data_IF_252745925094
#
_entry.id   IF_252745925094
#
_cell.length_a   1.000
_cell.length_b   1.000
_cell.length_c   1.000
_cell.angle_alpha   90.00
_cell.angle_beta   90.00
_cell.angle_gamma   90.00
#
_symmetry.space_group_name_H-M   'P 1'
#
loop_
_entity.id
_entity.type
_entity.pdbx_description
1 polymer ?
#
# COMPACT_ATOMS: atom_id res chain seq x y z
N UNK A 1 -6.91 -6.70 -9.82
CA UNK A 1 -6.34 -5.66 -9.12
C UNK A 1 -5.13 -5.80 -8.76
N UNK A 2 -4.56 -6.38 -7.57
CA UNK A 2 -3.09 -6.53 -6.63
C UNK A 2 -2.26 -6.37 -7.64
N UNK A 3 -2.22 -6.91 -8.43
CA UNK A 3 -1.15 -7.13 -9.10
C UNK A 3 -0.80 -5.48 -9.97
N UNK A 4 -1.52 -5.16 -11.16
CA UNK A 4 -1.68 -3.89 -11.32
C UNK A 4 -1.55 -2.69 -10.50
N UNK A 5 -1.99 -2.99 -9.49
CA UNK A 5 -2.06 -1.35 -8.46
C UNK A 5 -0.71 -1.52 -6.96
N UNK A 6 0.06 -2.73 -7.31
CA UNK A 6 1.70 -2.64 -6.16
C UNK A 6 2.57 -2.69 -7.60
N UNK A 7 2.30 -2.76 -8.87
CA UNK A 7 3.35 -2.71 -9.78
C UNK A 7 3.23 -1.15 -10.32
N UNK A 8 2.37 -0.39 -10.20
CA UNK A 8 2.11 0.52 -10.56
C UNK A 8 2.20 1.63 -9.90
N UNK A 9 2.12 1.48 -8.48
CA UNK A 9 2.63 2.40 -7.07
C UNK A 9 4.17 2.49 -7.45
N UNK A 10 4.82 0.75 -7.25
CA UNK A 10 6.14 1.11 -7.36
C UNK A 10 7.17 1.52 -8.29
N UNK A 11 6.72 1.32 -9.58
CA UNK A 11 7.18 1.96 -10.67
C UNK A 11 6.90 3.06 -11.06
N UNK A 12 5.54 3.69 -10.78
CA UNK A 12 4.95 5.52 -10.79
C UNK A 12 4.87 6.26 -9.68
N UNK A 13 4.90 5.64 -8.62
CA UNK A 13 5.14 6.21 -7.46
C UNK A 13 6.14 6.22 -6.77
N UNK A 14 7.15 5.35 -6.96
CA UNK A 14 8.61 5.25 -5.75
C UNK A 14 9.33 6.33 -5.92
N UNK A 15 9.59 6.80 -6.79
CA UNK A 15 10.16 8.35 -6.92
C UNK A 15 9.76 9.87 -5.89
N UNK A 16 8.71 9.06 -5.65
CA UNK A 16 8.04 9.94 -3.93
C UNK A 16 8.97 9.94 -3.20
N UNK A 17 8.98 8.69 -2.23
CA UNK A 17 9.92 8.48 -1.70
C UNK A 17 11.68 8.86 -1.54
N UNK A 18 11.68 8.56 -2.82
CA UNK A 18 13.05 8.89 -3.18
C UNK A 18 13.42 10.49 -3.33
N UNK A 19 12.68 10.96 -3.75
CA UNK A 19 12.13 12.89 -3.37
C UNK A 19 12.60 13.35 -1.59
N UNK A 20 11.25 12.45 -1.39
CA UNK A 20 10.90 12.61 -0.29
C UNK A 20 12.86 12.49 1.33
N UNK A 21 13.17 11.06 0.55
CA UNK A 21 14.35 11.18 1.32
C UNK A 21 15.47 12.33 0.96
N UNK A 22 15.37 12.77 -0.11
CA UNK A 22 16.54 13.42 -0.80
C UNK A 22 16.18 15.26 -0.28
N UNK A 23 14.95 15.59 0.09
CA UNK A 23 14.33 16.63 1.20
C UNK A 23 15.36 16.50 2.41
N UNK A 24 14.39 14.98 3.06
CA UNK A 24 15.10 14.92 4.50
C UNK A 24 16.72 15.07 4.57
N UNK A 25 17.56 14.51 3.73
CA UNK A 25 18.56 14.66 3.82
C UNK A 25 19.90 16.18 3.41
N UNK A 26 18.91 16.98 2.70
CA UNK A 26 18.82 18.68 2.30
C UNK A 26 18.41 19.45 3.08
N UNK A 27 17.51 19.17 4.46
CA UNK A 27 17.40 19.54 5.55
C UNK A 27 18.48 19.18 7.06
N UNK A 28 19.40 18.44 6.38
CA UNK A 28 20.21 17.88 7.65
C UNK A 28 19.37 16.68 8.27
N UNK A 29 18.74 16.00 8.03
CA UNK A 29 17.91 14.88 8.55
C UNK A 29 18.99 13.52 8.23
N UNK A 30 18.42 12.45 8.43
CA UNK A 30 19.19 11.22 8.15
C UNK A 30 18.02 10.40 7.74
N UNK A 31 18.41 9.27 6.73
CA UNK A 31 17.35 8.16 6.27
C UNK A 31 18.26 7.20 6.52
N UNK A 32 17.14 6.41 7.27
CA UNK A 32 17.46 5.12 7.83
C UNK A 32 17.21 4.28 7.58
N UNK A 33 18.19 3.77 6.24
CA UNK A 33 17.76 2.20 5.59
C UNK A 33 18.05 1.42 6.33
N UNK A 34 16.95 0.22 6.42
CA UNK A 34 17.19 -1.02 7.08
C UNK A 34 18.38 -1.68 5.99
N UNK A 35 19.43 -1.64 5.80
CA UNK A 35 20.29 -2.34 4.75
C UNK A 35 19.96 -3.85 5.22
N UNK A 36 19.60 -4.71 4.72
CA UNK A 36 18.77 -5.94 5.18
C UNK A 36 20.11 -6.98 4.31
N UNK A 37 21.19 -7.83 4.85
CA UNK A 37 22.51 -8.28 4.15
C UNK A 37 21.69 -9.59 3.75
N UNK A 38 20.79 -9.51 2.74
CA UNK A 38 20.08 -10.70 1.98
C UNK A 38 21.54 -11.15 0.81
N UNK A 39 22.02 -11.94 1.44
CA UNK A 39 23.48 -12.51 1.00
C UNK A 39 23.26 -13.60 0.44
N UNK A 40 22.25 -14.77 0.97
CA UNK A 40 21.66 -16.03 0.51
C UNK A 40 20.42 -16.32 0.19
N UNK A 41 20.16 -17.36 -0.94
CA UNK A 41 18.77 -17.52 -1.10
C UNK A 41 17.89 -17.70 0.07
N UNK A 42 18.54 -18.53 1.18
CA UNK A 42 17.65 -18.74 2.80
C UNK A 42 17.29 -17.37 3.24
N UNK A 43 18.58 -16.45 3.42
CA UNK A 43 18.18 -15.26 3.92
C UNK A 43 17.09 -14.23 2.94
N UNK A 44 16.86 -14.34 1.40
CA UNK A 44 16.09 -13.72 1.26
C UNK A 44 14.97 -14.59 0.96
N UNK A 45 14.85 -15.96 1.40
CA UNK A 45 13.28 -16.74 1.78
C UNK A 45 13.19 -15.94 3.12
N UNK A 46 13.45 -15.90 4.57
CA UNK A 46 13.06 -15.58 5.32
C UNK A 46 12.92 -14.11 5.40
N UNK A 47 13.69 -13.28 4.87
CA UNK A 47 12.91 -11.93 4.85
C UNK A 47 11.81 -11.62 3.98
N UNK A 48 11.79 -12.61 2.96
CA UNK A 48 10.22 -12.42 2.07
C UNK A 48 9.58 -12.89 3.11
N UNK A 49 9.31 -13.64 4.25
CA UNK A 49 8.42 -14.39 5.25
C UNK A 49 8.59 -12.95 6.36
N UNK A 50 9.31 -12.41 6.59
CA UNK A 50 9.19 -11.80 8.20
C UNK A 50 8.75 -10.41 7.23
N UNK A 51 9.06 -9.34 6.54
CA UNK A 51 9.41 -8.27 6.21
C UNK A 51 8.62 -7.79 4.85
N UNK A 52 8.16 -9.22 4.32
CA UNK A 52 7.12 -8.96 3.13
C UNK A 52 5.67 -10.01 3.45
N UNK A 53 5.71 -10.68 4.09
CA UNK A 53 4.36 -11.66 4.06
C UNK A 53 3.66 -11.10 5.17
N UNK A 54 4.70 -11.49 6.10
CA UNK A 54 4.13 -11.25 7.26
C UNK A 54 2.96 -10.08 8.14
N UNK A 55 4.11 -8.86 7.66
CA UNK A 55 3.43 -7.50 7.52
C UNK A 55 2.42 -7.24 6.77
N UNK A 56 2.51 -7.75 5.16
CA UNK A 56 1.25 -7.51 4.65
C UNK A 56 0.01 -8.08 4.77
N UNK A 57 0.30 -9.34 5.84
CA UNK A 57 -1.06 -10.28 6.71
C UNK A 57 -1.80 -9.21 7.54
N UNK A 58 -0.82 -9.05 8.48
CA UNK A 58 -0.91 -7.86 9.71
C UNK A 58 -1.67 -6.92 9.80
N UNK A 59 -1.00 -6.04 9.15
CA UNK A 59 -1.09 -4.73 8.62
C UNK A 59 -2.53 -5.11 7.84
N UNK A 60 -2.64 -5.16 7.12
CA UNK A 60 -4.23 -5.67 6.58
C UNK A 60 -5.28 -5.99 6.57
N UNK A 61 -5.08 -7.13 7.77
CA UNK A 61 -5.96 -6.93 8.89
C UNK A 61 -6.06 -6.39 9.60
N UNK A 62 -5.26 -5.66 10.19
CA UNK A 62 -5.66 -4.78 11.10
C UNK A 62 -6.18 -2.81 10.31
N UNK A 63 -5.53 -2.46 9.25
CA UNK A 63 -5.78 -1.01 9.02
C UNK A 63 -7.05 -1.62 8.12
N UNK A 64 -7.48 -2.62 6.99
CA UNK A 64 -8.36 -2.80 5.94
C UNK A 64 -9.65 -3.90 7.05
N UNK A 65 -9.14 -4.85 7.51
CA UNK A 65 -10.14 -5.31 8.43
C UNK A 65 -10.59 -4.54 9.61
N UNK A 66 -9.72 -3.82 10.29
CA UNK A 66 -10.60 -3.50 11.72
C UNK A 66 -11.05 -2.16 11.96
N UNK A 67 -9.64 -1.32 11.39
CA UNK A 67 -10.05 0.00 11.42
C UNK A 67 -10.77 0.65 10.51
N UNK A 68 -10.92 0.13 9.19
CA UNK A 68 -11.45 0.32 8.29
C UNK A 68 -13.58 -0.10 8.33
N UNK A 69 -13.64 -1.45 8.87
CA UNK A 69 -14.70 -1.69 9.40
C UNK A 69 -15.51 -0.85 10.39
N UNK A 70 -14.76 -0.35 11.68
CA UNK A 70 -14.88 0.65 12.87
C UNK A 70 -15.17 2.02 12.03
N UNK A 71 -14.82 2.37 10.71
CA UNK A 71 -15.06 3.55 9.80
C UNK A 71 -16.41 2.94 8.94
N UNK A 72 -16.98 1.70 9.19
CA UNK A 72 -18.38 1.67 8.37
C UNK A 72 -19.30 3.05 8.17
N UNK A 73 -19.70 3.82 9.23
CA UNK A 73 -20.82 4.03 9.37
C UNK A 73 -19.99 5.98 8.91
N UNK A 74 -19.08 6.30 8.56
CA UNK A 74 -18.39 6.87 8.08
C UNK A 74 -18.63 7.40 6.48
N UNK A 75 -18.58 8.27 6.25
CA UNK A 75 -18.91 8.55 4.74
C UNK A 75 -17.15 8.45 3.71
N UNK A 76 -17.31 7.29 2.56
CA UNK A 76 -16.52 6.88 2.37
C UNK A 76 -15.23 7.67 2.06
N UNK A 77 -14.98 8.79 1.61
CA UNK A 77 -13.96 10.08 1.94
C UNK A 77 -13.91 10.18 3.14
N UNK A 78 -14.03 10.47 3.75
CA UNK A 78 -13.26 10.54 5.44
C UNK A 78 -12.69 9.36 5.39
N UNK A 79 -13.18 8.06 5.57
CA UNK A 79 -13.09 6.75 5.74
C UNK A 79 -11.66 6.33 5.75
N UNK A 80 -11.90 6.57 4.03
CA UNK A 80 -10.40 6.38 3.23
C UNK A 80 -9.22 7.03 3.19
N UNK A 81 -9.29 8.24 3.86
CA UNK A 81 -8.77 9.25 4.11
C UNK A 81 -8.29 8.72 5.88
N UNK A 82 -9.05 8.88 6.87
CA UNK A 82 -8.46 8.05 8.30
C UNK A 82 -7.81 6.77 8.24
N UNK A 83 -7.97 5.66 7.72
CA UNK A 83 -7.25 4.81 7.33
C UNK A 83 -5.99 5.00 6.88
N UNK A 84 -6.18 5.67 5.34
CA UNK A 84 -4.76 5.71 4.55
C UNK A 84 -3.81 6.71 5.69
N UNK A 85 -4.34 7.49 6.73
CA UNK A 85 -3.30 8.38 7.52
C UNK A 85 -2.55 7.82 8.67
N UNK A 86 -3.98 6.73 9.15
CA UNK A 86 -3.14 6.32 10.21
C UNK A 86 -2.01 4.78 9.74
N UNK A 87 -2.51 4.24 8.43
CA UNK A 87 -1.60 3.26 7.60
C UNK A 87 -0.18 4.06 7.86
N UNK A 88 -0.29 5.58 7.09
CA UNK A 88 1.00 5.94 7.08
C UNK A 88 1.69 6.20 8.31
N UNK A 89 1.37 6.80 9.01
CA UNK A 89 1.79 7.38 10.43
C UNK A 89 2.37 6.36 11.36
N UNK A 90 1.63 4.70 11.21
CA UNK A 90 2.45 3.88 11.38
C UNK A 90 3.70 3.01 11.16
N UNK A 91 4.23 3.80 10.38
CA UNK A 91 5.69 3.20 9.30
C UNK A 91 6.56 4.29 9.90
N UNK A 92 6.12 5.47 10.60
CA UNK A 92 6.85 6.09 11.59
C UNK A 92 8.22 7.00 10.71
N UNK A 93 8.10 6.48 9.25
CA UNK A 93 8.79 7.47 8.52
C UNK A 93 8.70 8.66 7.65
N UNK A 94 9.43 9.81 7.46
CA UNK A 94 8.64 10.98 7.50
C UNK A 94 8.95 10.77 5.14
N UNK A 95 9.99 10.10 4.96
CA UNK A 95 10.39 10.13 4.09
C UNK A 95 9.10 8.90 2.88
N UNK A 96 8.69 7.99 3.65
CA UNK A 96 7.53 7.39 3.35
C UNK A 96 6.13 7.38 3.59
N UNK A 97 5.78 8.79 4.18
CA UNK A 97 4.50 9.36 4.81
C UNK A 97 3.62 9.50 3.62
N UNK A 98 4.05 9.70 2.65
CA UNK A 98 3.25 10.55 1.53
C UNK A 98 2.54 8.98 0.59
N UNK A 99 3.86 8.38 0.02
CA UNK A 99 3.87 7.24 -0.57
C UNK A 99 2.77 6.45 0.24
N UNK A 100 3.19 5.99 1.30
CA UNK A 100 2.29 4.77 2.32
C UNK A 100 0.76 5.94 2.65
N UNK A 101 0.62 6.53 2.37
CA UNK A 101 -0.81 7.78 2.50
C UNK A 101 -1.32 7.49 1.34
N UNK A 102 -0.64 7.63 -0.23
CA UNK A 102 -1.39 7.17 -1.18
C UNK A 102 -1.90 5.79 -1.87
N UNK A 103 -0.75 4.38 -1.18
CA UNK A 103 -0.83 3.43 -1.24
C UNK A 103 -2.05 3.02 -0.45
N UNK A 104 -2.08 3.45 0.87
CA UNK A 104 -2.96 3.29 2.06
C UNK A 104 -4.45 3.83 1.38
N UNK A 105 -4.21 4.53 0.83
CA UNK A 105 -5.99 4.88 -0.21
C UNK A 105 -6.29 4.13 -0.56
N UNK A 106 -5.06 3.09 -1.87
CA UNK A 106 -5.91 2.39 -2.75
C UNK A 106 -6.15 1.25 -2.25
N UNK A 107 -5.39 0.89 -1.52
CA UNK A 107 -5.67 -0.41 -0.12
C UNK A 107 -7.41 -0.36 0.22
N UNK A 108 -7.48 0.77 0.50
CA UNK A 108 -8.85 0.98 1.52
C UNK A 108 -9.86 0.94 -0.06
N UNK A 109 -9.60 1.01 -0.83
CA UNK A 109 -11.15 0.78 -1.99
C UNK A 109 -10.54 -0.12 -2.55
N UNK A 110 -9.68 -1.22 -2.47
CA UNK A 110 -9.62 -2.39 -2.70
C UNK A 110 -10.11 -3.29 -2.17
N UNK A 111 -10.11 -3.04 -0.42
CA UNK A 111 -10.99 -3.99 0.10
C UNK A 111 -12.43 -3.59 0.13
N UNK A 112 -12.82 -2.50 -0.07
CA UNK A 112 -14.00 -2.13 -0.19
C UNK A 112 -15.06 -2.77 -1.04
N UNK A 113 -14.15 -2.94 -1.95
CA UNK A 113 -14.63 -3.20 -3.41
C UNK A 113 -14.73 -4.90 -3.52
N UNK A 114 -13.62 -5.69 -2.55
CA UNK A 114 -13.46 -7.31 -2.80
C UNK A 114 -14.34 -7.54 -1.66
N UNK A 115 -14.70 -6.56 -0.73
CA UNK A 115 -15.36 -7.07 0.34
C UNK A 115 -14.19 -8.23 1.37
N UNK A 116 -12.61 -7.58 1.48
CA UNK A 116 -11.87 -8.65 1.62
C UNK A 116 -10.58 -7.76 1.87
N UNK A 117 -9.91 -8.33 2.70
CA UNK A 117 -8.14 -7.38 2.85
C UNK A 117 -7.38 -8.29 2.58
N UNK A 118 -7.80 -9.53 1.85
CA UNK A 118 -7.15 -10.42 1.17
C UNK A 118 -6.00 -10.04 -0.12
N UNK A 119 -6.90 -9.56 -1.04
CA UNK A 119 -6.29 -8.45 -2.26
C UNK A 119 -5.46 -7.72 -2.32
N UNK A 120 -5.82 -6.90 -1.15
CA UNK A 120 -4.68 -5.94 -0.34
C UNK A 120 -3.75 -6.12 0.07
N UNK A 121 -3.41 -7.57 0.80
CA UNK A 121 -2.37 -7.94 1.28
C UNK A 121 -1.73 -9.08 0.72
N UNK A 122 -2.32 -9.57 -0.54
CA UNK A 122 -1.65 -9.63 -2.03
C UNK A 122 -0.91 -8.19 -2.74
N UNK A 123 -1.26 -7.35 -2.99
CA UNK A 123 -0.86 -6.16 -3.23
C UNK A 123 0.46 -5.48 -2.53
N UNK A 124 0.35 -5.28 -1.11
CA UNK A 124 1.20 -5.21 -0.47
C UNK A 124 2.63 -6.09 0.16
N UNK A 125 2.00 -7.67 0.06
CA UNK A 125 3.56 -8.24 -0.05
C UNK A 125 4.15 -8.34 -1.43
N UNK A 126 3.70 -8.23 -2.44
CA UNK A 126 3.86 -8.10 -3.99
C UNK A 126 4.88 -6.74 -3.88
N UNK A 127 4.72 -5.45 -3.35
CA UNK A 127 5.06 -4.10 -3.32
C UNK A 127 6.71 -4.65 -2.38
N UNK A 128 6.35 -5.14 -1.17
CA UNK A 128 7.61 -5.47 -0.25
C UNK A 128 8.47 -6.44 -0.74
N UNK A 129 8.01 -7.33 -1.55
CA UNK A 129 8.97 -8.52 -1.68
C UNK A 129 9.46 -8.14 -3.12
N UNK A 130 9.07 -6.61 -3.69
CA UNK A 130 10.00 -6.39 -4.90
C UNK A 130 11.00 -5.94 -4.44
N UNK A 131 10.70 -4.96 -3.71
CA UNK A 131 12.17 -4.41 -2.69
C UNK A 131 13.08 -5.02 -2.44
N UNK A 132 13.03 -6.26 -1.90
CA UNK A 132 13.71 -7.53 -1.29
C UNK A 132 14.38 -8.08 -2.29
N UNK A 133 13.38 -8.38 -3.49
CA UNK A 133 14.11 -9.43 -4.87
C UNK A 133 15.31 -8.96 -5.49
N UNK A 134 14.53 -6.93 -5.69
CA UNK A 134 15.68 -6.73 -6.51
C UNK A 134 16.92 -5.77 -5.88
N UNK A 135 17.16 -5.73 -4.75
CA UNK A 135 17.59 -6.04 -3.62
C UNK A 135 18.81 -7.13 -3.57
N UNK A 136 18.14 -8.16 -3.42
CA UNK A 136 19.09 -9.45 -3.57
C UNK A 136 19.61 -9.81 -5.11
N UNK A 137 18.85 -9.36 -6.13
CA UNK A 137 19.35 -9.65 -7.60
C UNK A 137 20.19 -8.72 -8.08
N UNK A 138 20.55 -7.39 -7.22
CA UNK A 138 21.50 -6.58 -7.74
C UNK A 138 20.57 -5.38 -8.73
N UNK A 139 19.53 -5.64 -9.02
CA UNK A 139 18.46 -4.83 -9.65
C UNK A 139 18.50 -3.41 -9.29
N UNK A 140 19.69 -2.12 -9.99
CA UNK A 140 19.02 -0.58 -9.42
C UNK A 140 17.64 -0.65 -10.52
N UNK A 141 16.24 0.21 -10.02
CA UNK A 141 15.23 0.54 -10.94
C UNK A 141 15.86 2.48 -10.42
N UNK A 142 16.32 2.94 -11.63
CA UNK A 142 16.08 4.39 -11.92
C UNK A 142 14.92 5.19 -11.60
N UNK A 143 14.14 5.09 -10.66
CA UNK A 143 12.81 5.30 -10.14
C UNK A 143 12.45 7.19 -10.73
N UNK A 144 13.41 7.58 -11.00
CA UNK A 144 13.56 8.90 -11.52
C UNK A 144 13.01 9.15 -13.18
N UNK A 145 12.96 7.67 -13.83
CA UNK A 145 13.77 7.46 -15.36
C UNK A 145 11.80 7.80 -15.74
N UNK A 146 11.40 8.96 -16.47
CA UNK A 146 10.12 8.83 -17.32
C UNK A 146 9.70 8.05 -17.89
N UNK A 147 10.33 7.19 -18.73
CA UNK A 147 9.57 6.29 -18.83
C UNK A 147 8.86 5.25 -18.11
N UNK A 148 10.00 4.86 -17.28
CA UNK A 148 9.41 3.87 -16.14
C UNK A 148 7.93 4.45 -15.60
N UNK A 149 8.06 5.80 -14.81
CA UNK A 149 7.08 6.78 -14.16
C UNK A 149 6.09 6.23 -14.87
N UNK A 150 5.76 6.89 -16.55
CA UNK A 150 4.46 6.63 -17.53
C UNK A 150 4.84 5.21 -17.17
N UNK A 151 5.14 4.43 -17.39
CA UNK A 151 4.51 3.08 -17.40
C UNK A 151 4.08 2.70 -16.15
N UNK A 152 4.51 3.01 -14.93
CA UNK A 152 3.66 2.67 -13.43
C UNK A 152 2.71 3.95 -13.67
N UNK A 153 2.36 4.90 -13.96
CA UNK A 153 1.04 5.65 -14.03
C UNK A 153 0.17 4.94 -14.87
N UNK A 154 0.66 4.29 -16.07
CA UNK A 154 -0.75 3.56 -17.25
C UNK A 154 -1.30 2.56 -16.86
N UNK A 155 -0.31 1.66 -15.68
CA UNK A 155 -0.71 0.60 -14.70
C UNK A 155 -1.80 1.25 -13.39
N UNK A 156 -1.40 2.25 -13.08
CA UNK A 156 -2.43 3.09 -11.76
C UNK A 156 -3.78 3.17 -12.58
N UNK A 157 -3.67 4.18 -14.02
CA UNK A 157 -4.71 4.28 -14.47
C UNK A 157 -5.76 3.50 -14.48
N UNK A 158 -4.66 1.79 -15.36
CA UNK A 158 -5.71 0.89 -15.96
C UNK A 158 -6.20 0.05 -14.45
N UNK A 159 -5.60 0.25 -13.16
CA UNK A 159 -6.12 -0.52 -11.80
C UNK A 159 -7.48 0.33 -11.64
N UNK A 160 -7.31 1.88 -11.70
CA UNK A 160 -8.32 2.77 -11.40
C UNK A 160 -9.82 2.78 -12.22
N UNK A 161 -9.15 2.40 -13.45
CA UNK A 161 -10.24 1.93 -14.59
C UNK A 161 -11.08 0.63 -14.65
N UNK A 162 -10.53 -0.32 -13.82
CA UNK A 162 -11.08 -1.17 -13.74
C UNK A 162 -11.84 -1.59 -11.99
N UNK A 163 -11.32 -0.75 -11.25
CA UNK A 163 -12.08 -0.50 -10.42
C UNK A 163 -13.45 0.01 -10.19
N UNK A 164 -13.25 1.43 -10.88
CA UNK A 164 -14.19 2.13 -11.53
C UNK A 164 -15.44 1.64 -12.40
N UNK A 165 -14.90 0.50 -12.84
CA UNK A 165 -15.92 -0.50 -14.07
C UNK A 165 -16.37 -1.73 -13.47
N UNK A 166 -15.77 -2.04 -12.50
CA UNK A 166 -16.30 -3.24 -11.31
C UNK A 166 -17.60 -2.86 -10.70
N UNK A 167 -18.98 -3.22 -11.18
CA UNK A 167 -20.03 -2.75 -10.76
C UNK A 167 -20.29 -3.83 -9.40
N UNK A 168 -19.61 -4.02 -9.12
CA UNK A 168 -19.40 -4.63 -7.39
C UNK A 168 -20.06 -3.60 -6.16
N UNK A 169 -21.13 -3.39 -5.94
CA UNK A 169 -21.68 -2.62 -5.02
C UNK A 169 -20.55 -2.78 -3.92
N UNK A 170 -20.25 -0.93 -3.39
CA UNK A 170 -19.53 -1.08 -2.48
C UNK A 170 -20.29 -1.04 -1.30
N UNK A 171 -19.59 -2.54 -0.61
CA UNK A 171 -20.30 -3.10 0.95
C UNK A 171 -20.32 -2.28 1.79
N UNK A 172 -21.65 -1.36 1.30
CA UNK A 172 -21.99 -0.63 3.00
C UNK A 172 -22.82 -1.53 3.66
N UNK A 173 -22.58 -1.81 4.90
CA UNK A 173 -23.27 -2.49 5.74
C UNK A 173 -24.75 -1.88 5.90
N UNK A 174 -25.97 -2.31 5.84
CA UNK A 174 -27.26 -1.41 5.67
C UNK A 174 -27.31 -1.09 7.27
N UNK A 175 -27.44 -0.05 7.41
CA UNK A 175 -28.01 0.89 8.71
C UNK A 175 -28.94 -0.28 9.80
N UNK A 176 -28.56 -0.88 10.48
CA UNK A 176 -29.52 -2.15 11.61
C UNK A 176 -30.57 -0.90 11.99
N UNK A 177 -31.43 -1.40 11.03
CA UNK A 177 -33.05 -0.30 11.94
C UNK A 177 -33.17 -1.45 13.22
N UNK A 178 -32.40 -0.12 14.22
CA UNK A 178 -33.21 -0.10 15.84
C UNK A 178 -34.89 -0.16 15.33
N UNK A 179 -35.50 -1.45 14.94
CA UNK A 179 -36.57 -1.60 16.02
C UNK A 179 -36.88 -1.92 17.54
N UNK A 180 -36.72 -0.82 17.63
CA UNK A 180 -37.24 -0.34 19.63
C UNK A 180 -38.41 -1.12 19.31
N UNK A 181 -39.39 -2.35 19.36
CA UNK A 181 -40.49 -2.43 19.34
C UNK A 181 -40.92 -1.71 20.93
N UNK A 182 -41.52 -0.88 20.99
CA UNK A 182 -42.42 -0.66 22.22
C UNK A 182 -43.42 -1.47 23.10
#
# INVERSE_FOLDING_TARGET
YSVLFAAGMFLGLGFVNALAARLVVSLGGRVNGIELPVESPFALILFLFCYAFLPAIEEEAFFRGLITESLSRAKIVPAAFCSAAAFALYHGSLTQLLYQFIYGVGLFFIAKKSGSALPGAIAHFINNAAVLVFSYVGIEIDLFNPFIIAGGVILLAAFVWLIARDKSDIKTEPAEKNEVSR
#
